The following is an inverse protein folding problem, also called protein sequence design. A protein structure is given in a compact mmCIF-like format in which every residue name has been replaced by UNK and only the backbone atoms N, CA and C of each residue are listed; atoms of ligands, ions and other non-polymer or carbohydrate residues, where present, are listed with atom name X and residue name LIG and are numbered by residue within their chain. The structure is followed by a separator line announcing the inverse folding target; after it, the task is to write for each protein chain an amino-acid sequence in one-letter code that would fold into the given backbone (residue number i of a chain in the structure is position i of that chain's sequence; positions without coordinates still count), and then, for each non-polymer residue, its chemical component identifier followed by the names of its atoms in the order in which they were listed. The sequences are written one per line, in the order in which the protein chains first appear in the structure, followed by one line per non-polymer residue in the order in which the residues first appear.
data_IF_966553393229
#
_entry.id   IF_966553393229
#
_cell.length_a   1.000
_cell.length_b   1.000
_cell.length_c   1.000
_cell.angle_alpha   90.00
_cell.angle_beta   90.00
_cell.angle_gamma   90.00
#
_symmetry.space_group_name_H-M   'P 1'
#
loop_
_entity.id
_entity.type
_entity.pdbx_description
1 polymer ?
#
# COMPACT_ATOMS: atom_id res chain seq x y z
N UNK A 1 4.10 15.92 -13.91
CA UNK A 1 5.36 15.48 -13.52
C UNK A 1 4.46 14.46 -12.22
N UNK A 2 5.15 12.86 -12.04
CA UNK A 2 4.82 12.47 -11.09
C UNK A 2 5.33 12.04 -9.66
N UNK A 3 5.20 12.90 -9.05
CA UNK A 3 6.00 12.84 -7.65
C UNK A 3 5.98 11.68 -6.88
N UNK A 4 6.50 10.56 -7.34
CA UNK A 4 7.16 9.44 -7.24
C UNK A 4 7.31 9.41 -5.25
N UNK A 5 7.77 10.33 -4.76
CA UNK A 5 7.77 10.39 -3.65
C UNK A 5 6.62 10.84 -2.43
N UNK A 6 6.31 11.05 -3.16
CA UNK A 6 4.77 11.78 -2.39
C UNK A 6 4.00 10.61 -2.28
N UNK A 7 3.46 9.57 -3.18
CA UNK A 7 2.90 8.71 -3.35
C UNK A 7 3.18 7.59 -4.05
N UNK A 8 3.03 6.33 -3.31
CA UNK A 8 2.86 4.71 -4.24
C UNK A 8 2.01 4.09 -4.02
N UNK A 9 1.75 3.26 -5.26
CA UNK A 9 0.33 2.60 -5.77
C UNK A 9 0.90 1.34 -6.16
N UNK A 10 0.61 0.05 -5.34
CA UNK A 10 0.95 -1.08 -5.73
C UNK A 10 -0.39 -1.50 -6.19
N UNK A 11 -0.48 -2.25 -6.80
CA UNK A 11 -1.75 -3.20 -7.67
C UNK A 11 -1.27 -4.45 -7.86
N UNK A 12 -2.26 -5.45 -7.56
CA UNK A 12 -1.72 -6.50 -6.71
C UNK A 12 -2.21 -7.46 -7.98
N UNK A 13 -3.25 -7.24 -9.31
CA UNK A 13 -3.56 -7.95 -9.92
C UNK A 13 -4.44 -9.25 -9.82
N UNK A 14 -4.39 -10.46 -10.45
CA UNK A 14 -4.87 -11.50 -10.25
C UNK A 14 -4.03 -12.40 -8.89
N UNK A 15 -2.90 -11.64 -8.26
CA UNK A 15 -2.09 -12.18 -7.04
C UNK A 15 -2.94 -11.79 -5.64
N UNK A 16 -3.15 -12.71 -5.14
CA UNK A 16 -3.59 -12.66 -3.68
C UNK A 16 -2.64 -13.04 -2.67
N UNK A 17 -2.14 -12.17 -2.15
CA UNK A 17 -0.97 -12.33 -1.42
C UNK A 17 -1.67 -11.71 -0.38
N UNK A 18 -1.51 -13.05 1.37
CA UNK A 18 -2.22 -12.19 2.51
C UNK A 18 -1.00 -10.89 3.42
N UNK A 19 0.41 -11.45 2.82
CA UNK A 19 0.92 -10.01 3.55
C UNK A 19 1.80 -10.38 2.26
N UNK A 20 2.65 -8.80 1.88
CA UNK A 20 3.76 -8.03 1.35
C UNK A 20 4.58 -7.27 1.64
N UNK A 21 5.97 -7.11 1.23
CA UNK A 21 7.07 -6.66 2.13
C UNK A 21 7.15 -5.66 1.26
N UNK A 22 6.83 -4.47 1.39
CA UNK A 22 7.27 -3.17 0.38
C UNK A 22 8.68 -2.71 0.88
N UNK A 23 9.29 -1.90 -0.04
CA UNK A 23 10.98 -1.25 0.28
C UNK A 23 10.01 0.25 -0.40
N UNK A 24 10.07 0.87 1.18
CA UNK A 24 9.64 2.60 1.10
C UNK A 24 11.25 3.42 1.18
N UNK A 25 10.75 4.55 0.62
CA UNK A 25 11.93 5.27 1.26
C UNK A 25 11.96 5.38 2.97
N UNK A 26 13.45 4.98 3.31
CA UNK A 26 13.73 5.06 4.80
C UNK A 26 13.96 6.66 5.42
N UNK A 27 14.08 7.61 4.74
CA UNK A 27 14.29 8.92 4.99
C UNK A 27 12.63 9.32 5.56
N UNK A 28 11.59 8.71 4.61
CA UNK A 28 10.26 9.14 5.05
C UNK A 28 9.13 8.21 5.83
N UNK A 29 8.03 9.03 6.30
CA UNK A 29 7.12 8.30 6.57
C UNK A 29 5.89 8.40 5.80
N UNK A 30 5.07 7.15 5.68
CA UNK A 30 3.98 6.71 5.21
C UNK A 30 2.88 6.10 5.91
N UNK A 31 1.50 6.67 5.38
CA UNK A 31 0.52 6.65 6.19
C UNK A 31 0.17 5.21 4.71
N UNK A 32 -0.36 3.84 4.99
CA UNK A 32 -1.01 2.77 4.62
C UNK A 32 -2.37 3.02 4.05
N UNK A 33 -2.91 2.47 2.72
CA UNK A 33 -4.33 2.23 2.62
C UNK A 33 -4.67 1.10 1.88
N UNK A 34 -5.43 -0.02 1.86
CA UNK A 34 -5.61 -1.01 1.53
C UNK A 34 -7.34 -0.24 0.75
N UNK A 35 -7.15 -0.43 -0.58
CA UNK A 35 -7.83 -0.01 -1.72
C UNK A 35 -8.66 -1.28 -2.44
N UNK A 36 -9.82 -1.55 -2.40
CA UNK A 36 -10.66 -2.77 -2.93
C UNK A 36 -11.35 -1.82 -3.95
N UNK A 37 -10.96 -1.77 -5.38
CA UNK A 37 -11.55 -1.17 -6.50
C UNK A 37 -12.87 -1.46 -7.09
N UNK A 38 -13.42 -3.00 -6.60
CA UNK A 38 -14.70 -3.38 -6.73
C UNK A 38 -15.82 -2.94 -5.68
N UNK A 39 -15.42 -2.75 -4.87
CA UNK A 39 -16.13 -2.53 -3.63
C UNK A 39 -16.25 -0.84 -3.36
N UNK A 40 -15.25 -0.24 -4.65
CA UNK A 40 -14.99 1.17 -4.26
C UNK A 40 -15.09 1.82 -3.01
N UNK A 41 -13.95 0.92 -1.89
CA UNK A 41 -13.79 1.40 -0.47
C UNK A 41 -12.01 1.16 -0.50
N UNK A 42 -11.90 1.95 1.02
CA UNK A 42 -10.41 2.45 1.16
C UNK A 42 -10.46 2.13 2.56
N UNK A 43 -9.40 1.24 3.09
CA UNK A 43 -9.17 1.07 4.68
C UNK A 43 -7.70 1.73 4.88
N UNK A 44 -7.71 2.07 5.78
CA UNK A 44 -6.67 2.60 6.75
C UNK A 44 -6.03 1.36 7.16
N UNK A 45 -4.49 1.50 7.19
CA UNK A 45 -3.69 0.31 7.90
C UNK A 45 -3.66 1.16 9.06
N UNK A 46 -3.48 0.41 9.72
CA UNK A 46 -2.94 1.31 11.05
C UNK A 46 -1.49 1.19 11.55
N UNK A 47 -0.69 2.50 11.69
CA UNK A 47 0.84 2.60 11.72
C UNK A 47 1.22 3.55 10.80
N UNK A 48 2.26 3.84 11.06
CA UNK A 48 3.30 4.50 9.63
C UNK A 48 4.51 3.53 9.23
N UNK A 49 4.79 3.74 8.21
CA UNK A 49 5.56 2.62 7.59
C UNK A 49 7.29 3.44 6.73
N UNK A 50 8.48 2.91 6.78
CA UNK A 50 9.47 3.32 6.61
C UNK A 50 10.51 2.22 5.64
N UNK A 51 11.04 2.21 4.96
CA UNK A 51 12.24 1.23 4.85
C UNK A 51 11.30 -0.01 4.30
N UNK A 52 12.10 -1.21 4.70
CA UNK A 52 11.55 -2.61 4.66
C UNK A 52 10.18 -2.45 5.57
N UNK A 53 9.12 -2.70 4.99
CA UNK A 53 7.79 -2.69 5.63
C UNK A 53 6.63 -3.80 5.45
N UNK A 54 6.59 -4.94 6.20
CA UNK A 54 5.29 -5.69 5.82
C UNK A 54 4.11 -5.62 6.50
N UNK A 55 3.01 -5.48 5.22
CA UNK A 55 1.45 -5.21 5.37
C UNK A 55 0.92 -6.47 5.03
N UNK A 56 -0.14 -6.28 5.91
CA UNK A 56 -1.18 -7.17 5.77
C UNK A 56 -2.44 -7.00 4.72
N UNK A 57 -2.47 -7.80 3.73
CA UNK A 57 -3.23 -7.30 2.91
C UNK A 57 -4.72 -8.26 2.95
N UNK A 58 -5.62 -8.30 1.85
CA UNK A 58 -7.30 -8.88 2.14
C UNK A 58 -6.48 -10.25 1.48
N UNK A 59 -6.26 -10.96 0.86
CA UNK A 59 -6.28 -11.56 0.05
C UNK A 59 -7.10 -12.16 -0.87
N UNK A 60 -7.46 -10.77 -1.54
CA UNK A 60 -8.51 -11.05 -2.67
C UNK A 60 -7.67 -10.46 -3.97
N UNK A 61 -8.02 -11.01 -5.33
CA UNK A 61 -7.17 -10.34 -6.39
C UNK A 61 -7.80 -9.15 -6.77
N UNK A 62 -7.02 -8.73 -7.53
CA UNK A 62 -7.74 -6.87 -7.81
C UNK A 62 -7.40 -5.74 -6.48
N UNK A 63 -6.72 -6.02 -5.84
CA UNK A 63 -6.41 -5.05 -4.95
C UNK A 63 -5.15 -4.38 -5.06
N UNK A 64 -5.26 -2.71 -4.51
CA UNK A 64 -4.25 -2.24 -4.33
C UNK A 64 -3.93 -2.15 -3.18
N UNK A 65 -2.53 -1.80 -2.48
CA UNK A 65 -1.91 -0.66 -1.38
C UNK A 65 -1.52 0.55 -2.05
N UNK A 66 -1.80 1.58 -1.53
CA UNK A 66 -1.72 2.99 -1.68
C UNK A 66 -0.47 3.26 -0.21
N UNK A 67 0.69 3.74 -0.56
CA UNK A 67 1.17 5.08 0.57
C UNK A 67 1.35 5.91 0.06
N UNK A 68 1.23 6.59 0.87
CA UNK A 68 0.77 8.33 1.00
C UNK A 68 1.96 9.13 2.35
N UNK A 69 3.02 10.16 1.61
CA UNK A 69 3.34 10.25 2.46
C UNK A 69 2.98 10.70 3.72
N UNK A 70 3.65 11.10 5.18
CA UNK A 70 3.15 11.97 6.21
C UNK A 70 3.40 12.94 5.83
#
# INVERSE_FOLDING_TARGET
KRNQDEAFLFYFDFHQPLYYDFLLPEKDKYRAELIDPWAMTTTRVAGEFSGKSRVKLTGKPYMAVRFVRV
#
